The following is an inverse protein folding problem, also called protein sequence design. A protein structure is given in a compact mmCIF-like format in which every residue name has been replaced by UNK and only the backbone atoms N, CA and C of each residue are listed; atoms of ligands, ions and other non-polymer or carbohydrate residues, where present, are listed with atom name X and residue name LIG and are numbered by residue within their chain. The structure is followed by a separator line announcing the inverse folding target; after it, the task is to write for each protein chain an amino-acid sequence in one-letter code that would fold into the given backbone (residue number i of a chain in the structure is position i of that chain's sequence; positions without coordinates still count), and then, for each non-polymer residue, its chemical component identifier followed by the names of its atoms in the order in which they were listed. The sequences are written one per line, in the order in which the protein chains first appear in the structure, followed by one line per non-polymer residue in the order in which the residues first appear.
data_IF_492733963503
#
_entry.id   IF_492733963503
#
_cell.length_a   1.000
_cell.length_b   1.000
_cell.length_c   1.000
_cell.angle_alpha   90.00
_cell.angle_beta   90.00
_cell.angle_gamma   90.00
#
_symmetry.space_group_name_H-M   'P 1'
#
loop_
_entity.id
_entity.type
_entity.pdbx_description
1 polymer ?
#
# COMPACT_ATOMS: atom_id res chain seq x y z
N UNK A 1 8.28 7.51 -19.82
CA UNK A 1 7.35 6.25 -19.76
C UNK A 1 8.19 5.11 -18.63
N UNK A 2 9.55 5.20 -18.54
CA UNK A 2 10.05 4.94 -17.42
C UNK A 2 9.57 5.00 -16.04
N UNK A 3 9.25 6.09 -15.83
CA UNK A 3 8.61 6.51 -14.47
C UNK A 3 7.48 5.00 -13.84
N UNK A 4 6.54 5.15 -14.90
CA UNK A 4 5.70 4.44 -14.42
C UNK A 4 5.46 2.85 -14.75
N UNK A 5 6.59 2.44 -15.41
CA UNK A 5 7.36 0.96 -15.07
C UNK A 5 7.77 0.67 -13.74
N UNK A 6 8.76 1.61 -13.63
CA UNK A 6 9.57 1.36 -11.89
C UNK A 6 8.40 1.45 -10.93
N UNK A 7 7.40 2.45 -11.40
CA UNK A 7 6.63 3.66 -10.26
C UNK A 7 5.50 3.40 -10.86
N UNK A 8 4.51 1.86 -10.65
CA UNK A 8 3.07 1.98 -11.14
C UNK A 8 1.95 2.95 -10.58
N UNK A 9 1.49 3.66 -11.22
CA UNK A 9 0.16 4.50 -10.48
C UNK A 9 -0.77 4.49 -10.79
N UNK A 10 -1.70 4.09 -9.94
CA UNK A 10 -3.28 3.86 -10.32
C UNK A 10 -3.95 5.14 -9.29
N UNK A 11 -3.90 6.58 -9.26
CA UNK A 11 -4.12 7.97 -8.79
C UNK A 11 -6.09 8.01 -9.49
N UNK A 12 -6.50 8.25 -7.74
CA UNK A 12 -8.12 8.58 -8.00
C UNK A 12 -8.52 9.60 -8.72
N UNK A 13 -7.93 10.45 -8.51
CA UNK A 13 -7.95 12.08 -8.86
C UNK A 13 -8.82 12.89 -8.53
N UNK A 14 -9.82 12.17 -7.15
CA UNK A 14 -11.32 13.00 -6.60
C UNK A 14 -11.11 14.42 -6.41
N UNK A 15 -10.20 14.94 -5.95
CA UNK A 15 -10.48 16.61 -5.81
C UNK A 15 -10.38 17.52 -7.37
N UNK A 16 -10.54 16.62 -8.14
CA UNK A 16 -10.91 17.49 -9.59
C UNK A 16 -12.38 16.98 -9.81
N UNK A 17 -13.21 16.24 -9.17
CA UNK A 17 -14.43 15.62 -9.25
C UNK A 17 -15.49 17.40 -9.68
N UNK A 18 -15.37 18.16 -9.53
CA UNK A 18 -15.73 19.38 -9.45
C UNK A 18 -15.76 20.31 -10.72
N UNK A 19 -14.66 19.59 -11.50
CA UNK A 19 -14.71 20.27 -12.84
C UNK A 19 -15.31 19.62 -14.00
N UNK A 20 -15.53 20.16 -15.13
CA UNK A 20 -16.38 19.77 -16.05
C UNK A 20 -15.17 18.59 -16.82
N UNK A 21 -15.87 17.57 -17.40
CA UNK A 21 -15.14 16.08 -18.06
C UNK A 21 -13.54 16.41 -18.85
N UNK A 22 -13.61 18.09 -19.63
CA UNK A 22 -12.31 18.05 -20.48
C UNK A 22 -11.58 18.61 -19.66
N UNK A 23 -11.92 19.86 -18.67
CA UNK A 23 -11.14 20.04 -17.88
C UNK A 23 -10.41 19.16 -16.97
N UNK A 24 -11.04 18.19 -15.78
CA UNK A 24 -10.75 16.80 -14.94
C UNK A 24 -9.89 16.37 -16.11
N UNK A 25 -10.11 15.69 -17.48
CA UNK A 25 -8.87 15.53 -17.95
C UNK A 25 -7.28 15.64 -18.24
N UNK A 26 -7.76 17.47 -18.59
CA UNK A 26 -6.60 18.28 -18.76
C UNK A 26 -5.79 18.12 -17.14
N UNK A 27 -6.31 18.40 -16.33
CA UNK A 27 -5.59 18.42 -14.93
C UNK A 27 -4.72 16.90 -14.25
N UNK A 28 -6.30 15.97 -14.71
CA UNK A 28 -5.33 14.59 -14.71
C UNK A 28 -4.05 14.25 -15.40
N UNK A 29 -4.12 14.11 -16.99
CA UNK A 29 -2.87 14.65 -17.61
C UNK A 29 -1.69 15.33 -16.88
N UNK A 30 -1.94 16.69 -16.74
CA UNK A 30 -0.79 17.62 -16.17
C UNK A 30 -0.44 16.85 -14.71
N UNK A 31 -1.56 16.24 -13.79
CA UNK A 31 -0.73 15.62 -12.72
C UNK A 31 0.03 14.44 -12.79
N UNK A 32 0.07 13.62 -14.42
CA UNK A 32 0.77 12.53 -14.19
C UNK A 32 2.08 12.90 -14.98
N UNK A 33 2.04 14.23 -15.33
CA UNK A 33 3.60 14.67 -16.26
C UNK A 33 4.21 15.44 -15.06
N UNK A 34 3.23 16.22 -13.84
CA UNK A 34 4.40 16.05 -12.73
C UNK A 34 4.55 15.38 -11.94
N UNK A 35 4.07 14.19 -12.03
CA UNK A 35 4.95 13.19 -11.33
C UNK A 35 5.65 12.51 -12.22
N UNK A 36 5.42 12.49 -13.04
CA UNK A 36 7.25 12.16 -14.29
C UNK A 36 8.04 13.29 -14.00
N UNK A 37 7.80 14.27 -13.92
CA UNK A 37 8.86 15.58 -14.23
C UNK A 37 9.72 15.02 -12.54
N UNK A 38 8.97 14.91 -11.47
CA UNK A 38 9.62 14.72 -10.23
C UNK A 38 10.90 13.71 -10.38
N UNK A 39 10.34 12.23 -10.90
CA UNK A 39 10.87 11.19 -11.21
C UNK A 39 12.78 11.86 -11.56
N UNK A 40 11.90 12.47 -13.00
CA UNK A 40 13.41 12.76 -13.92
C UNK A 40 13.86 13.59 -12.94
N UNK A 41 13.74 14.64 -12.29
CA UNK A 41 14.55 15.67 -11.73
C UNK A 41 15.36 14.79 -10.54
N UNK A 42 14.79 13.85 -9.98
CA UNK A 42 15.46 12.65 -9.13
C UNK A 42 16.76 12.03 -9.89
N UNK A 43 16.50 11.49 -11.29
CA UNK A 43 17.39 11.30 -11.64
C UNK A 43 18.74 11.60 -11.79
N UNK A 44 18.30 13.24 -11.88
CA UNK A 44 19.50 14.23 -12.53
C UNK A 44 20.08 15.21 -11.16
N UNK A 45 19.24 15.10 -10.15
CA UNK A 45 19.94 15.91 -8.81
C UNK A 45 21.07 15.28 -8.73
N UNK A 46 21.89 15.99 -8.33
CA UNK A 46 23.56 15.73 -7.81
C UNK A 46 23.81 16.21 -6.18
N UNK A 47 24.59 15.57 -5.19
CA UNK A 47 25.34 16.43 -3.86
C UNK A 47 25.38 17.75 -4.03
N UNK A 48 25.63 18.35 -4.87
CA UNK A 48 26.61 19.90 -5.10
C UNK A 48 24.92 20.75 -5.53
N UNK A 49 24.04 20.14 -5.56
CA UNK A 49 22.55 20.93 -6.59
C UNK A 49 22.66 21.69 -4.61
N UNK A 50 21.51 22.81 -4.52
CA UNK A 50 20.94 23.49 -3.67
C UNK A 50 19.85 22.37 -3.08
N UNK A 51 19.74 22.59 -1.87
CA UNK A 51 18.57 21.92 -1.01
C UNK A 51 17.34 22.35 -0.96
N UNK A 52 16.86 23.43 -1.62
CA UNK A 52 15.91 24.07 -2.50
C UNK A 52 15.20 23.23 -3.14
N UNK A 53 15.90 22.76 -4.03
CA UNK A 53 15.60 21.83 -5.27
C UNK A 53 15.14 20.40 -4.84
N UNK A 54 15.35 19.87 -3.84
CA UNK A 54 15.19 18.68 -3.13
C UNK A 54 13.95 18.83 -2.38
N UNK A 55 13.94 20.06 -2.09
CA UNK A 55 12.38 20.13 -1.09
C UNK A 55 10.91 20.59 -1.88
N UNK A 56 11.62 21.24 -3.14
CA UNK A 56 10.68 21.81 -4.09
C UNK A 56 9.63 20.68 -4.77
N UNK A 57 10.48 19.10 -4.91
CA UNK A 57 10.33 17.92 -5.51
C UNK A 57 9.05 17.54 -4.58
N UNK A 58 9.66 17.36 -2.89
CA UNK A 58 8.89 16.90 -1.85
C UNK A 58 7.89 17.62 -1.66
N UNK A 59 7.36 19.16 -1.79
CA UNK A 59 6.31 19.68 -2.25
C UNK A 59 5.38 19.06 -3.00
N UNK A 60 6.03 19.08 -4.53
CA UNK A 60 5.37 18.59 -5.43
C UNK A 60 4.68 17.02 -5.54
N UNK A 61 5.76 16.33 -4.38
CA UNK A 61 4.95 14.74 -4.20
C UNK A 61 3.57 14.98 -3.31
N UNK A 62 3.75 16.00 -2.40
CA UNK A 62 2.83 16.22 -0.92
C UNK A 62 1.71 16.47 -2.23
N UNK A 63 1.34 17.02 -2.96
CA UNK A 63 0.56 17.78 -3.74
C UNK A 63 -0.20 16.47 -4.54
N UNK A 64 0.68 15.70 -5.41
CA UNK A 64 0.13 14.47 -5.92
C UNK A 64 -0.39 13.44 -5.20
N UNK A 65 0.33 13.08 -3.94
CA UNK A 65 -0.91 12.41 -3.11
C UNK A 65 -2.23 12.60 -2.63
N UNK A 66 -2.19 14.08 -2.53
CA UNK A 66 -3.32 14.53 -2.30
C UNK A 66 -5.04 14.11 -3.66
N UNK A 67 -4.05 13.63 -5.01
CA UNK A 67 -4.74 13.36 -6.10
C UNK A 67 -4.74 11.35 -6.24
N UNK A 68 -3.90 11.27 -5.21
CA UNK A 68 -3.85 9.53 -5.40
C UNK A 68 -2.91 8.89 -5.78
N UNK A 69 -1.45 9.60 -5.78
CA UNK A 69 -0.68 8.89 -6.27
C UNK A 69 -0.16 8.08 -5.38
N UNK A 70 1.03 6.79 -5.74
CA UNK A 70 1.75 6.28 -4.77
C UNK A 70 2.95 7.36 -4.70
N UNK A 71 3.71 7.87 -3.27
CA UNK A 71 4.73 9.11 -3.80
C UNK A 71 5.34 8.01 -2.60
N UNK A 72 5.67 7.15 -2.23
CA UNK A 72 6.40 6.85 -0.88
C UNK A 72 7.39 6.26 -1.14
N UNK A 73 7.48 5.71 -2.09
CA UNK A 73 9.08 5.37 -2.84
C UNK A 73 9.61 6.01 -3.34
N UNK A 74 8.86 7.06 -3.78
CA UNK A 74 9.94 8.66 -4.18
C UNK A 74 10.55 9.17 -3.47
N UNK A 75 9.54 9.54 -2.22
CA UNK A 75 9.38 10.43 -0.94
C UNK A 75 10.79 10.22 -0.37
N UNK A 76 10.86 8.56 -0.38
CA UNK A 76 12.08 8.17 0.47
C UNK A 76 12.90 8.28 0.17
N UNK A 77 13.37 7.95 -1.44
CA UNK A 77 14.45 8.52 -2.28
C UNK A 77 14.93 9.54 -2.37
N UNK A 78 14.28 10.70 -2.03
CA UNK A 78 14.69 11.89 -1.81
C UNK A 78 15.44 12.49 -0.17
N UNK A 79 14.54 11.29 0.52
CA UNK A 79 14.99 11.72 2.11
C UNK A 79 16.56 11.53 2.11
N UNK A 80 16.49 10.19 1.89
CA UNK A 80 18.20 9.51 1.10
C UNK A 80 18.93 10.48 0.99
N UNK A 81 18.85 11.09 -0.48
CA UNK A 81 19.37 11.79 -0.92
C UNK A 81 19.93 13.13 -0.48
N UNK A 82 19.14 13.43 0.30
CA UNK A 82 18.90 14.68 1.71
C UNK A 82 19.80 14.56 2.69
N UNK A 83 19.97 13.01 3.59
CA UNK A 83 21.06 12.82 4.36
C UNK A 83 22.19 12.31 3.50
N UNK A 84 22.51 11.90 3.06
CA UNK A 84 23.70 11.68 2.03
C UNK A 84 24.23 13.00 1.61
N UNK A 85 23.55 14.15 1.36
CA UNK A 85 24.13 15.24 1.18
C UNK A 85 24.59 16.16 2.68
N UNK A 86 23.66 16.11 3.83
CA UNK A 86 23.99 16.29 5.08
C UNK A 86 25.03 16.17 5.61
N UNK A 87 25.08 14.64 5.42
CA UNK A 87 26.58 13.99 5.59
C UNK A 87 27.45 14.67 5.24
N UNK A 88 27.77 14.97 3.81
CA UNK A 88 29.08 14.89 2.96
C UNK A 88 29.16 16.81 3.49
N UNK A 89 28.43 17.22 4.36
CA UNK A 89 28.27 18.98 4.09
C UNK A 89 29.29 18.73 5.42
N UNK A 90 28.79 17.97 6.54
CA UNK A 90 29.14 17.88 7.68
C UNK A 90 30.80 17.12 7.70
N UNK A 91 31.47 16.15 6.83
CA UNK A 91 32.26 15.84 6.26
C UNK A 91 33.70 17.08 5.73
N UNK A 92 32.96 18.25 5.12
CA UNK A 92 33.35 19.24 4.19
C UNK A 92 33.66 19.94 5.52
N UNK A 93 32.63 20.50 6.34
CA UNK A 93 32.96 21.19 7.16
C UNK A 93 34.15 20.81 8.13
N UNK A 94 34.62 19.70 8.25
CA UNK A 94 35.82 19.43 9.12
C UNK A 94 35.52 19.17 10.91
N UNK A 95 34.58 17.92 11.03
CA UNK A 95 34.35 17.37 11.98
C UNK A 95 36.06 17.54 13.23
N UNK A 96 35.14 18.65 14.31
CA UNK A 96 35.30 18.60 15.62
C UNK A 96 35.01 19.04 16.68
N UNK A 97 33.32 19.25 16.49
CA UNK A 97 32.13 19.73 17.67
C UNK A 97 31.58 18.21 17.95
N UNK A 98 31.69 18.19 19.23
CA UNK A 98 30.27 16.94 19.71
C UNK A 98 29.20 17.21 19.11
N UNK A 99 29.21 18.56 19.16
CA UNK A 99 27.54 19.03 18.35
C UNK A 99 26.93 18.09 17.65
N UNK A 100 27.91 18.09 16.40
CA UNK A 100 27.99 17.77 14.96
C UNK A 100 27.33 15.96 14.87
N UNK A 101 28.03 15.42 15.86
CA UNK A 101 27.70 14.11 16.10
C UNK A 101 26.45 13.82 16.58
N UNK A 102 26.17 14.89 17.50
CA UNK A 102 24.75 14.84 18.21
C UNK A 102 23.31 14.98 17.27
N UNK A 103 24.02 15.80 16.34
CA UNK A 103 23.10 16.10 15.23
C UNK A 103 22.68 14.92 14.40
N UNK A 104 23.93 14.31 13.88
CA UNK A 104 23.75 13.21 12.75
C UNK A 104 22.92 12.34 13.57
N UNK A 105 23.09 12.07 15.11
CA UNK A 105 22.45 11.05 15.69
C UNK A 105 21.18 11.43 15.94
N UNK A 106 20.13 12.63 16.05
CA UNK A 106 19.33 13.13 15.76
C UNK A 106 18.53 13.18 14.42
N UNK A 107 19.52 12.95 13.47
CA UNK A 107 18.63 12.75 12.32
C UNK A 107 18.58 11.35 11.86
N UNK A 108 19.56 10.54 12.79
CA UNK A 108 19.34 9.06 12.23
C UNK A 108 18.22 8.91 13.22
N UNK A 109 17.69 9.54 14.90
CA UNK A 109 16.67 9.08 15.44
C UNK A 109 15.54 9.50 15.01
N UNK A 110 15.52 10.58 13.80
CA UNK A 110 14.33 10.78 13.23
C UNK A 110 13.74 10.04 11.59
N UNK A 111 14.99 9.44 11.59
CA UNK A 111 14.73 8.11 10.63
C UNK A 111 14.04 7.17 10.83
N UNK A 112 14.67 6.34 11.42
CA UNK A 112 14.32 5.56 12.52
C UNK A 112 12.34 5.82 13.22
N UNK A 113 12.04 6.88 13.59
CA UNK A 113 11.25 7.03 14.18
C UNK A 113 9.67 6.70 12.69
N UNK A 114 10.28 7.56 11.55
CA UNK A 114 9.98 7.69 10.53
C UNK A 114 9.36 5.83 9.93
N UNK A 115 10.31 5.03 9.98
CA UNK A 115 10.62 4.09 9.38
C UNK A 115 9.52 2.79 10.64
N UNK A 116 9.83 3.31 11.97
CA UNK A 116 8.65 2.62 13.12
C UNK A 116 7.40 2.95 12.42
N UNK A 117 7.11 4.39 12.18
CA UNK A 117 5.85 4.75 11.94
C UNK A 117 5.16 4.09 10.91
N UNK A 118 6.02 3.81 9.34
CA UNK A 118 5.48 2.93 8.00
C UNK A 118 5.17 1.62 8.86
N UNK A 119 5.73 0.77 9.68
CA UNK A 119 6.28 -0.93 10.24
C UNK A 119 4.64 -0.48 10.97
N UNK A 120 3.98 0.50 11.28
CA UNK A 120 3.06 0.36 12.34
C UNK A 120 1.97 0.55 11.63
N UNK A 121 2.01 1.44 10.71
CA UNK A 121 0.40 1.37 9.67
C UNK A 121 0.63 0.09 9.00
N UNK A 122 1.72 -0.68 8.07
CA UNK A 122 1.80 -2.10 7.81
C UNK A 122 1.56 -2.99 8.73
N UNK A 123 1.73 -2.73 10.32
CA UNK A 123 0.92 -3.82 11.09
C UNK A 123 -0.30 -3.60 11.61
N UNK A 124 -1.35 -2.41 11.47
CA UNK A 124 -2.48 -1.73 11.72
C UNK A 124 -3.10 -2.64 10.20
N UNK A 125 -2.92 -2.28 9.03
CA UNK A 125 -3.22 -3.17 7.94
C UNK A 125 -3.47 -4.82 7.58
N UNK A 126 -2.15 -5.39 8.62
CA UNK A 126 -2.27 -6.64 8.36
C UNK A 126 -3.68 -7.21 9.48
N UNK A 127 -3.43 -6.44 10.04
CA UNK A 127 -4.28 -6.70 11.42
C UNK A 127 -5.71 -6.90 11.39
N UNK A 128 -6.31 -5.62 10.07
CA UNK A 128 -7.81 -5.38 9.38
C UNK A 128 -7.94 -6.80 8.71
N UNK A 129 -7.01 -6.85 8.00
CA UNK A 129 -6.81 -8.19 6.61
C UNK A 129 -7.12 -9.11 8.07
N UNK A 130 -5.94 -9.72 8.41
CA UNK A 130 -6.41 -10.99 9.32
C UNK A 130 -8.14 -11.30 10.33
N UNK A 131 -8.80 -10.08 10.37
CA UNK A 131 -10.04 -10.05 11.41
C UNK A 131 -11.13 -9.89 10.38
N UNK A 132 -10.62 -9.84 8.89
CA UNK A 132 -11.49 -9.90 7.96
C UNK A 132 -11.61 -11.62 7.32
N UNK A 133 -10.30 -12.11 7.18
CA UNK A 133 -10.45 -13.37 7.15
C UNK A 133 -11.05 -14.49 8.06
N UNK A 134 -11.04 -14.20 9.33
CA UNK A 134 -11.31 -15.08 10.80
C UNK A 134 -12.53 -14.55 10.68
N UNK A 135 -13.39 -13.45 10.16
CA UNK A 135 -14.87 -13.65 10.27
C UNK A 135 -15.07 -14.39 9.11
N UNK A 136 -14.82 -14.01 7.66
CA UNK A 136 -14.58 -15.20 6.92
C UNK A 136 -14.93 -16.66 6.82
N UNK A 137 -13.95 -17.25 7.22
CA UNK A 137 -13.44 -18.92 7.83
C UNK A 137 -14.47 -19.03 8.38
N UNK A 138 -15.06 -18.33 9.69
CA UNK A 138 -16.26 -18.45 10.91
C UNK A 138 -17.41 -19.16 9.95
N UNK A 139 -17.62 -18.38 9.07
CA UNK A 139 -18.76 -18.04 8.13
C UNK A 139 -18.40 -19.41 6.77
N UNK A 140 -17.73 -19.43 6.75
CA UNK A 140 -17.40 -20.59 6.10
C UNK A 140 -17.43 -22.26 6.41
N UNK A 141 -16.86 -22.23 7.81
CA UNK A 141 -17.07 -23.09 9.10
C UNK A 141 -18.17 -23.55 9.56
N UNK A 142 -19.22 -22.30 9.44
CA UNK A 142 -20.96 -23.05 9.41
C UNK A 142 -21.12 -23.83 8.57
N UNK A 143 -21.10 -22.77 7.27
CA UNK A 143 -21.71 -23.09 5.91
C UNK A 143 -21.46 -24.91 5.60
N UNK A 144 -19.95 -25.28 6.31
CA UNK A 144 -19.87 -26.25 6.15
C UNK A 144 -20.26 -27.38 6.84
N UNK A 145 -20.51 -26.94 8.22
CA UNK A 145 -21.34 -27.75 9.03
C UNK A 145 -22.66 -28.06 8.91
N UNK A 146 -23.37 -26.92 8.13
CA UNK A 146 -24.73 -26.81 7.66
C UNK A 146 -24.77 -28.06 6.55
N UNK A 147 -24.28 -27.91 5.40
CA UNK A 147 -23.99 -28.59 4.24
C UNK A 147 -23.92 -30.35 4.81
N UNK A 148 -22.81 -30.35 5.60
CA UNK A 148 -23.18 -31.76 6.18
C UNK A 148 -23.84 -32.38 6.63
N UNK A 149 -24.79 -31.57 7.41
CA UNK A 149 -26.67 -31.90 8.32
C UNK A 149 -27.18 -32.45 7.08
N UNK A 150 -27.20 -31.34 5.71
CA UNK A 150 -28.22 -31.73 4.46
C UNK A 150 -27.58 -32.82 4.33
N UNK A 151 -26.41 -33.19 3.91
CA UNK A 151 -26.14 -34.83 3.32
C UNK A 151 -26.46 -35.82 4.00
N UNK A 152 -26.15 -35.72 5.27
CA UNK A 152 -26.84 -36.74 6.25
C UNK A 152 -28.31 -37.08 6.06
N UNK A 153 -29.05 -35.97 6.46
CA UNK A 153 -30.42 -36.03 6.07
C UNK A 153 -30.92 -36.40 4.79
N UNK A 154 -30.02 -35.98 3.86
CA UNK A 154 -30.66 -36.83 1.94
C UNK A 154 -30.57 -38.75 2.35
N UNK A 155 -28.63 -39.06 2.85
CA UNK A 155 -28.37 -40.39 2.91
C UNK A 155 -29.55 -41.14 3.95
N UNK A 156 -29.83 -40.67 5.01
CA UNK A 156 -31.01 -41.10 5.45
C UNK A 156 -32.21 -41.24 4.95
N UNK A 157 -32.74 -40.42 4.07
CA UNK A 157 -34.07 -40.48 3.14
C UNK A 157 -33.48 -41.44 1.92
N UNK A 158 -32.72 -41.87 1.54
CA UNK A 158 -32.33 -42.49 0.41
C UNK A 158 -32.28 -44.37 1.08
N UNK A 159 -31.61 -44.31 2.42
CA UNK A 159 -31.61 -45.85 3.22
C UNK A 159 -33.04 -46.16 3.71
N UNK A 160 -33.72 -45.54 3.94
CA UNK A 160 -35.55 -45.16 3.95
C UNK A 160 -35.83 -45.58 2.57
N UNK A 161 -35.94 -45.15 1.67
CA UNK A 161 -36.41 -45.45 0.43
C UNK A 161 -35.92 -46.59 0.31
N UNK A 162 -35.10 -47.07 -0.16
CA UNK A 162 -34.01 -47.84 -0.53
C UNK A 162 -34.63 -49.95 0.17
N UNK A 163 -34.55 -49.31 1.57
CA UNK A 163 -35.74 -50.44 2.37
C UNK A 163 -37.40 -50.48 2.47
N UNK A 164 -38.00 -49.41 2.25
CA UNK A 164 -39.35 -49.58 1.56
C UNK A 164 -39.38 -49.97 0.13
N UNK A 165 -38.94 -50.01 -0.38
CA UNK A 165 -38.67 -50.24 -1.92
C UNK A 165 -38.26 -52.00 -1.66
N UNK A 166 -37.52 -52.78 -1.00
CA UNK A 166 -37.12 -54.09 -0.80
C UNK A 166 -38.27 -54.49 -0.07
N UNK A 167 -38.77 -54.13 1.01
CA UNK A 167 -40.04 -54.87 1.89
C UNK A 167 -41.05 -55.09 0.57
N UNK A 168 -41.41 -53.97 -0.20
CA UNK A 168 -42.57 -53.80 -1.43
C UNK A 168 -42.40 -55.05 -2.27
N UNK A 169 -40.91 -55.51 -2.56
CA UNK A 169 -40.71 -55.96 -3.57
C UNK A 169 -40.30 -57.74 -2.89
N UNK A 170 -40.81 -58.22 -1.67
CA UNK A 170 -40.51 -59.35 -0.88
C UNK A 170 -42.14 -59.62 -0.43
N UNK A 171 -42.81 -58.45 -0.16
CA UNK A 171 -43.86 -59.25 0.47
C UNK A 171 -44.73 -60.17 -0.60
N UNK A 172 -45.36 -61.04 0.70
CA UNK A 172 -46.17 -62.20 -0.55
C UNK A 172 -47.90 -61.62 -1.17
N UNK A 173 -47.95 -62.22 -2.15
CA UNK A 173 -49.33 -61.61 -2.92
C UNK A 173 -50.14 -62.52 -2.23
#
# INVERSE_FOLDING_TARGET
MEAFRLFPQNPHFRPLDTLNESARERHAIYKMVDFLGVFENMCRLRCDHPRTEFQDQLVILLELETHGFDVDSLRIRFMEMLSLKDKREALETGSKDPKDHLEIERVNVQEHKIDIMLIDSQIDELRNKRERLVKENEQSTLNIVAGEKEVAEIEEAKCDCDRKFHELATAPY
#
